data_IF_474390060423
#
_entry.id   IF_474390060423
#
_cell.length_a   1.000
_cell.length_b   1.000
_cell.length_c   1.000
_cell.angle_alpha   90.00
_cell.angle_beta   90.00
_cell.angle_gamma   90.00
#
_symmetry.space_group_name_H-M   'P 1'
#
loop_
_entity.id
_entity.type
_entity.pdbx_description
1 polymer ?
#
# COMPACT_ATOMS: atom_id res chain seq x y z
N UNK A 1 -22.47 12.72 -4.52
CA UNK A 1 -23.04 12.16 -3.39
C UNK A 1 -22.71 10.38 -3.50
N UNK A 2 -24.04 10.21 -4.64
CA UNK A 2 -24.12 8.39 -4.94
C UNK A 2 -22.86 7.83 -5.37
N UNK A 3 -21.80 8.70 -6.10
CA UNK A 3 -20.50 7.91 -6.32
C UNK A 3 -19.45 7.68 -4.56
N UNK A 4 -19.64 8.46 -4.44
CA UNK A 4 -18.76 8.69 -2.91
C UNK A 4 -19.07 7.53 -1.84
N UNK A 5 -20.63 6.97 -1.87
CA UNK A 5 -21.21 5.86 -1.13
C UNK A 5 -21.34 4.30 -1.77
N UNK A 6 -20.86 4.27 -3.02
CA UNK A 6 -20.47 3.58 -3.74
C UNK A 6 -19.08 3.21 -3.23
N UNK A 7 -18.11 4.05 -3.23
CA UNK A 7 -16.73 3.73 -3.16
C UNK A 7 -16.35 3.49 -1.54
N UNK A 8 -17.34 4.00 -0.56
CA UNK A 8 -16.90 3.45 0.88
C UNK A 8 -17.95 1.75 1.03
N UNK A 9 -19.02 1.92 0.32
CA UNK A 9 -19.24 0.21 0.30
C UNK A 9 -18.52 -0.54 -0.68
N UNK A 10 -18.00 -0.28 -1.38
CA UNK A 10 -17.29 -1.29 -2.09
C UNK A 10 -15.51 -1.17 -1.37
N UNK A 11 -15.05 0.11 -0.47
CA UNK A 11 -13.92 -0.33 0.32
C UNK A 11 -14.50 -1.31 2.11
N UNK A 12 -15.35 -1.07 2.64
CA UNK A 12 -16.06 -2.26 3.25
C UNK A 12 -16.27 -3.19 2.97
N UNK A 13 -16.76 -3.87 1.73
CA UNK A 13 -16.84 -4.83 1.66
C UNK A 13 -15.35 -5.35 1.26
N UNK A 14 -14.12 -4.80 0.08
CA UNK A 14 -13.01 -5.36 0.17
C UNK A 14 -12.67 -5.78 1.34
N UNK A 15 -12.38 -4.47 2.61
CA UNK A 15 -11.40 -5.05 3.64
C UNK A 15 -12.20 -6.41 4.43
N UNK A 16 -13.77 -6.69 4.18
CA UNK A 16 -14.02 -7.57 5.04
C UNK A 16 -13.86 -9.03 4.24
N UNK A 17 -13.27 -8.44 2.96
CA UNK A 17 -13.12 -10.41 2.16
C UNK A 17 -11.74 -10.99 2.65
N UNK A 18 -12.15 -12.18 2.37
CA UNK A 18 -11.44 -13.30 2.97
C UNK A 18 -10.10 -13.24 1.78
N UNK A 19 -9.92 -12.68 0.81
CA UNK A 19 -9.26 -12.31 -0.51
C UNK A 19 -8.45 -11.23 0.22
N UNK A 20 -9.22 -10.29 0.54
CA UNK A 20 -8.39 -9.19 1.33
C UNK A 20 -7.17 -9.22 1.84
N UNK A 21 -8.00 -10.32 3.30
CA UNK A 21 -7.13 -10.67 4.59
C UNK A 21 -5.66 -11.38 3.93
N UNK A 22 -5.68 -12.08 2.88
CA UNK A 22 -4.63 -13.23 2.47
C UNK A 22 -3.80 -12.27 1.38
N UNK A 23 -4.37 -11.01 0.97
CA UNK A 23 -3.22 -9.89 0.34
C UNK A 23 -2.64 -9.35 1.12
N UNK A 24 -3.03 -9.03 2.64
CA UNK A 24 -2.49 -8.08 3.19
C UNK A 24 -1.74 -8.91 4.17
N UNK A 25 -2.35 -10.35 4.52
CA UNK A 25 -0.78 -11.06 5.02
C UNK A 25 0.31 -11.28 4.24
N UNK A 26 -0.29 -11.29 3.16
CA UNK A 26 1.26 -11.26 1.98
C UNK A 26 2.17 -10.61 1.95
N UNK A 27 1.07 -9.03 2.07
CA UNK A 27 1.83 -8.00 1.78
C UNK A 27 3.08 -7.87 3.13
N UNK A 28 2.26 -7.89 4.45
CA UNK A 28 3.27 -7.57 5.29
C UNK A 28 4.40 -8.39 5.65
N UNK A 29 4.16 -10.32 5.02
CA UNK A 29 5.04 -11.25 5.00
C UNK A 29 6.22 -10.83 4.42
N UNK A 30 5.86 -10.02 3.14
CA UNK A 30 6.73 -8.99 2.13
C UNK A 30 8.13 -7.94 3.08
N UNK A 31 7.02 -7.49 3.71
CA UNK A 31 7.35 -5.85 4.09
C UNK A 31 8.19 -6.35 5.31
N UNK A 32 8.01 -7.93 6.40
CA UNK A 32 8.84 -8.18 7.25
C UNK A 32 10.12 -8.80 6.47
N UNK A 33 10.04 -9.99 5.69
CA UNK A 33 11.10 -10.48 4.87
C UNK A 33 12.68 -9.00 4.50
N UNK A 34 12.30 -8.24 3.67
CA UNK A 34 12.45 -6.95 2.80
C UNK A 34 13.29 -6.29 4.78
N UNK A 35 12.26 -6.00 5.61
CA UNK A 35 13.06 -4.82 6.35
C UNK A 35 14.04 -5.92 7.36
N UNK A 36 13.59 -7.56 7.48
CA UNK A 36 14.65 -8.21 8.02
C UNK A 36 16.21 -8.47 7.46
N UNK A 37 15.74 -8.41 6.07
CA UNK A 37 17.49 -8.37 5.11
C UNK A 37 18.06 -7.40 5.40
N UNK A 38 17.68 -6.14 5.54
CA UNK A 38 18.51 -4.73 5.37
C UNK A 38 18.73 -4.25 6.88
N UNK A 39 18.33 -4.98 8.05
CA UNK A 39 18.30 -5.19 9.31
C UNK A 39 19.75 -4.47 10.08
N UNK A 40 20.74 -5.31 9.51
CA UNK A 40 21.98 -4.55 10.10
C UNK A 40 22.32 -3.40 9.55
N UNK A 41 22.19 -3.12 8.20
CA UNK A 41 22.29 -1.60 7.32
C UNK A 41 21.63 -0.19 8.93
N UNK A 42 20.18 -1.02 8.64
CA UNK A 42 18.76 -0.18 9.79
C UNK A 42 19.90 0.35 10.99
N UNK A 43 19.91 -0.86 11.49
CA UNK A 43 20.72 -0.72 13.15
C UNK A 43 22.40 0.08 12.84
N UNK A 44 22.77 0.16 11.79
CA UNK A 44 23.91 0.55 11.70
C UNK A 44 24.35 2.38 11.43
N UNK A 45 23.02 2.45 10.57
CA UNK A 45 22.55 3.89 10.44
C UNK A 45 21.75 4.38 11.49
N UNK A 46 21.58 3.85 12.55
CA UNK A 46 20.46 4.35 13.44
C UNK A 46 21.42 5.84 14.21
N UNK A 47 20.57 6.66 14.48
CA UNK A 47 21.37 7.78 15.45
C UNK A 47 21.96 8.79 14.03
N UNK A 48 22.27 8.28 12.73
CA UNK A 48 22.43 9.19 11.75
C UNK A 48 21.69 9.47 10.80
N UNK A 49 22.27 10.87 10.62
CA UNK A 49 21.84 11.57 9.39
C UNK A 49 21.97 11.69 7.91
N UNK A 50 22.36 10.79 6.92
CA UNK A 50 23.47 11.39 5.38
C UNK A 50 22.21 11.54 4.91
N UNK A 51 22.55 11.96 3.32
CA UNK A 51 22.57 11.96 2.18
C UNK A 51 22.95 10.71 1.58
N UNK A 52 21.90 9.82 1.21
CA UNK A 52 22.08 8.83 0.16
C UNK A 52 21.50 8.69 -1.50
N UNK A 53 22.46 8.21 -1.83
CA UNK A 53 21.68 7.69 -3.83
C UNK A 53 20.90 6.84 -3.20
N UNK A 54 19.77 7.25 -3.53
CA UNK A 54 19.01 5.73 -3.63
C UNK A 54 18.37 5.65 -5.29
N UNK A 55 18.42 4.69 -5.99
CA UNK A 55 17.89 4.15 -7.47
C UNK A 55 17.05 2.86 -7.48
N UNK A 56 16.30 3.31 -7.87
CA UNK A 56 14.62 2.50 -8.18
C UNK A 56 15.10 1.60 -9.42
N UNK A 57 15.83 0.65 -8.91
CA UNK A 57 16.08 -0.55 -10.64
C UNK A 57 14.93 -0.44 -11.36
N UNK A 58 13.70 -0.91 -11.17
CA UNK A 58 12.46 -1.65 -12.07
C UNK A 58 12.52 -0.20 -12.59
N UNK A 59 11.95 1.08 -12.37
CA UNK A 59 11.29 2.19 -12.99
C UNK A 59 12.69 3.29 -13.68
N UNK A 60 13.94 3.12 -13.15
CA UNK A 60 14.88 3.80 -13.57
C UNK A 60 14.78 5.32 -12.67
N UNK A 61 13.87 5.22 -11.95
CA UNK A 61 14.07 6.55 -11.23
C UNK A 61 14.95 6.49 -10.18
N UNK A 62 16.10 7.66 -10.34
CA UNK A 62 16.81 7.79 -9.14
C UNK A 62 16.98 9.22 -8.57
N UNK A 63 17.71 9.54 -7.28
CA UNK A 63 17.69 10.71 -6.41
C UNK A 63 18.39 10.67 -5.60
N UNK A 64 18.68 11.95 -4.89
CA UNK A 64 19.08 11.60 -3.37
C UNK A 64 18.04 11.97 -2.20
N UNK A 65 17.99 11.05 -1.23
CA UNK A 65 17.16 10.92 -0.25
C UNK A 65 17.89 11.01 1.15
N UNK A 66 16.96 11.68 1.88
CA UNK A 66 17.77 11.55 3.64
C UNK A 66 17.67 10.12 4.06
N UNK A 67 18.73 9.62 4.18
CA UNK A 67 19.07 8.27 5.00
C UNK A 67 18.99 8.42 6.20
N UNK A 68 17.70 7.97 6.38
CA UNK A 68 17.30 7.24 8.17
C UNK A 68 16.87 6.32 8.20
N UNK A 69 16.85 5.56 8.76
CA UNK A 69 16.50 4.61 9.48
C UNK A 69 14.82 4.05 8.50
N UNK A 70 14.12 5.25 9.22
CA UNK A 70 12.83 4.66 8.48
C UNK A 70 12.89 4.97 6.82
N UNK A 71 13.48 5.96 6.58
CA UNK A 71 13.45 6.38 4.99
C UNK A 71 13.95 4.99 4.07
N UNK A 72 15.01 4.56 5.05
CA UNK A 72 16.04 2.99 4.11
C UNK A 72 15.08 1.70 4.10
N UNK A 73 14.11 1.82 4.92
CA UNK A 73 13.25 0.93 5.11
C UNK A 73 12.21 1.41 4.13
N UNK A 74 11.47 2.30 4.23
CA UNK A 74 10.49 3.07 3.38
C UNK A 74 10.70 3.08 1.99
N UNK A 75 12.05 3.50 1.44
CA UNK A 75 12.31 2.88 -0.07
C UNK A 75 12.56 1.58 0.15
N UNK A 76 13.06 0.77 0.73
CA UNK A 76 13.53 -1.15 0.07
C UNK A 76 11.98 -1.40 0.22
N UNK A 77 11.15 -1.16 1.10
CA UNK A 77 9.67 -1.57 1.12
C UNK A 77 9.04 -1.10 -0.29
N UNK A 78 9.12 -0.21 -0.85
CA UNK A 78 8.15 0.74 -2.17
C UNK A 78 9.17 -0.09 -3.41
N UNK A 79 10.42 -0.39 -3.14
CA UNK A 79 10.97 -1.61 -4.17
C UNK A 79 9.96 -2.91 -4.22
N UNK A 80 10.29 -3.64 -3.26
CA UNK A 80 8.85 -4.94 -2.80
C UNK A 80 7.60 -4.37 -3.27
N UNK A 81 6.92 -3.35 -3.11
CA UNK A 81 5.82 -3.01 -3.23
C UNK A 81 5.87 -2.59 -5.51
N UNK A 82 6.84 -2.08 -5.81
CA UNK A 82 6.76 -2.08 -7.40
C UNK A 82 6.62 -3.37 -8.04
N UNK A 83 7.22 -4.56 -7.07
CA UNK A 83 7.27 -6.06 -7.99
C UNK A 83 5.90 -6.59 -7.60
N UNK A 84 5.70 -6.54 -6.06
CA UNK A 84 4.06 -7.18 -5.69
C UNK A 84 2.99 -6.78 -5.54
N UNK A 85 3.06 -5.36 -5.65
CA UNK A 85 1.83 -3.96 -5.80
C UNK A 85 1.04 -4.49 -7.13
N UNK A 86 1.62 -4.21 -7.95
CA UNK A 86 0.70 -4.47 -9.34
C UNK A 86 0.18 -5.53 -9.38
N UNK A 87 0.35 -6.90 -8.63
CA UNK A 87 -0.09 -8.40 -8.67
C UNK A 87 -1.22 -7.98 -7.38
N UNK A 88 -1.09 -7.08 -6.54
CA UNK A 88 -2.21 -7.33 -5.24
C UNK A 88 -3.32 -6.07 -5.86
N UNK A 89 -3.25 -5.31 -6.87
CA UNK A 89 -4.17 -4.42 -7.24
C UNK A 89 -4.97 -5.15 -7.88
N UNK A 90 -4.29 -5.80 -8.99
CA UNK A 90 -5.48 -6.42 -10.13
C UNK A 90 -5.88 -7.84 -9.38
N UNK A 91 -5.16 -8.53 -7.92
CA UNK A 91 -6.04 -9.38 -7.59
C UNK A 91 -7.36 -8.64 -7.12
N UNK A 92 -7.17 -7.47 -6.30
CA UNK A 92 -8.72 -6.80 -5.70
C UNK A 92 -9.17 -6.37 -6.98
N UNK A 93 -8.60 -6.15 -7.94
CA UNK A 93 -9.75 -5.19 -9.07
C UNK A 93 -9.97 -6.70 -9.39
N UNK A 94 -9.54 -7.68 -9.40
CA UNK A 94 -10.57 -9.08 -10.32
C UNK A 94 -11.20 -9.40 -9.07
N UNK A 95 -10.90 -9.53 -7.69
CA UNK A 95 -11.91 -9.99 -6.66
C UNK A 95 -13.21 -9.35 -6.73
N UNK A 96 -13.05 -8.29 -6.69
CA UNK A 96 -14.33 -6.71 -6.92
C UNK A 96 -15.39 -7.44 -8.18
N UNK A 97 -14.71 -7.61 -9.32
CA UNK A 97 -15.02 -8.27 -10.47
C UNK A 97 -15.98 -9.42 -10.48
N UNK A 98 -15.04 -10.64 -10.08
CA UNK A 98 -15.49 -12.07 -9.76
C UNK A 98 -16.70 -12.16 -8.63
N UNK A 99 -16.73 -10.91 -7.75
CA UNK A 99 -17.77 -11.44 -6.63
C UNK A 99 -19.10 -10.74 -7.10
N UNK A 100 -18.76 -9.74 -7.85
CA UNK A 100 -20.30 -9.56 -8.80
C UNK A 100 -21.22 -10.39 -9.68
N UNK A 101 -20.13 -11.53 -10.32
CA UNK A 101 -20.34 -12.45 -11.38
C UNK A 101 -20.83 -13.72 -10.27
N UNK A 102 -20.34 -13.99 -9.23
CA UNK A 102 -20.61 -15.02 -8.66
C UNK A 102 -22.49 -14.74 -7.96
N UNK A 103 -22.56 -13.74 -7.75
CA UNK A 103 -23.53 -12.93 -6.56
C UNK A 103 -24.45 -12.50 -7.71
N UNK A 104 -24.16 -12.95 -8.76
CA UNK A 104 -25.21 -12.71 -10.16
C UNK A 104 -25.85 -11.15 -9.56
N UNK A 105 -25.12 -10.18 -9.33
CA UNK A 105 -25.42 -9.06 -8.91
C UNK A 105 -25.24 -8.11 -10.37
N UNK A 106 -24.09 -8.69 -10.64
CA UNK A 106 -23.81 -7.78 -12.02
C UNK A 106 -24.52 -7.25 -12.92
N UNK A 107 -26.10 -8.30 -13.18
CA UNK A 107 -26.70 -7.90 -14.62
C UNK A 107 -27.77 -6.77 -13.74
N UNK A 108 -27.87 -6.69 -12.34
CA UNK A 108 -28.98 -6.35 -11.87
C UNK A 108 -28.52 -4.95 -11.52
N UNK A 109 -27.05 -4.63 -11.32
CA UNK A 109 -27.00 -2.89 -11.50
C UNK A 109 -26.80 -2.56 -12.45
N UNK A 110 -26.65 -2.77 -13.36
CA UNK A 110 -26.83 -2.72 -14.73
C UNK A 110 -28.22 -2.23 -15.43
N UNK A 111 -29.37 -2.64 -14.52
CA UNK A 111 -30.86 -2.80 -14.93
C UNK A 111 -31.41 -1.19 -14.33
N UNK A 112 -30.54 -1.18 -13.36
CA UNK A 112 -31.18 0.29 -12.33
C UNK A 112 -30.74 1.17 -12.98
N UNK A 113 -31.47 2.46 -12.90
CA UNK A 113 -31.12 4.04 -13.57
C UNK A 113 -30.13 4.74 -13.28
N UNK A 114 -28.63 4.08 -12.68
CA UNK A 114 -27.46 4.42 -12.18
C UNK A 114 -26.29 4.74 -13.55
N UNK A 115 -26.05 6.05 -13.93
CA UNK A 115 -25.41 5.94 -14.24
C UNK A 115 -23.69 5.28 -14.83
N UNK A 116 -23.36 4.58 -15.50
CA UNK A 116 -22.52 3.73 -15.59
C UNK A 116 -20.72 4.11 -15.32
N UNK A 117 -20.67 5.30 -15.32
CA UNK A 117 -19.54 6.19 -15.05
C UNK A 117 -19.83 6.24 -13.84
N UNK A 118 -20.43 6.21 -13.12
CA UNK A 118 -20.25 6.71 -11.61
C UNK A 118 -20.36 5.49 -11.08
N UNK A 119 -20.17 4.01 -11.36
CA UNK A 119 -20.40 2.62 -11.07
C UNK A 119 -18.93 2.37 -10.89
N UNK A 120 -18.15 2.53 -12.20
CA UNK A 120 -16.94 2.66 -12.86
C UNK A 120 -15.92 3.45 -11.48
N UNK A 121 -16.38 4.71 -11.38
CA UNK A 121 -15.42 5.55 -10.67
C UNK A 121 -15.57 5.16 -9.31
N UNK A 122 -16.56 4.76 -8.46
CA UNK A 122 -17.06 4.30 -7.46
C UNK A 122 -16.34 3.08 -7.07
N UNK A 123 -16.42 2.45 -8.16
CA UNK A 123 -15.15 0.83 -7.96
C UNK A 123 -14.06 0.95 -8.04
N UNK A 124 -13.92 1.99 -8.95
CA UNK A 124 -12.19 2.40 -8.52
C UNK A 124 -11.18 2.72 -7.93
N UNK A 125 -12.52 3.94 -7.15
CA UNK A 125 -12.21 4.94 -5.72
C UNK A 125 -12.15 3.81 -4.44
N UNK A 126 -13.41 2.92 -4.31
CA UNK A 126 -13.11 1.90 -3.23
C UNK A 126 -11.90 0.66 -3.39
N UNK A 127 -11.23 0.13 -4.42
CA UNK A 127 -10.37 -0.46 -4.52
C UNK A 127 -8.93 -0.03 -4.20
N UNK A 128 -8.74 1.32 -4.81
CA UNK A 128 -7.68 2.28 -4.65
C UNK A 128 -7.50 2.70 -3.20
N UNK A 129 -8.55 3.08 -2.41
CA UNK A 129 -8.44 2.87 -1.23
C UNK A 129 -8.25 1.90 -0.10
N UNK A 130 -8.89 0.58 -0.70
CA UNK A 130 -8.63 -0.32 0.14
C UNK A 130 -6.77 -0.85 -0.59
N UNK A 131 -6.22 -0.94 -1.42
CA UNK A 131 -5.05 -0.42 -1.79
C UNK A 131 -4.27 0.20 -1.06
N UNK A 132 -4.48 1.43 -0.44
CA UNK A 132 -3.91 2.27 0.45
C UNK A 132 -4.00 1.74 1.83
N UNK A 133 -4.88 1.25 2.04
CA UNK A 133 -5.20 0.84 3.63
C UNK A 133 -4.38 -0.47 3.60
N UNK A 134 -3.48 -1.16 2.88
CA UNK A 134 -2.67 -2.06 2.62
C UNK A 134 -1.24 -1.48 2.94
N UNK A 135 -1.05 -0.60 1.68
CA UNK A 135 0.65 0.09 2.12
C UNK A 135 0.29 1.06 3.33
N UNK A 136 -1.07 1.83 3.76
CA UNK A 136 -0.38 2.26 5.24
C UNK A 136 0.11 0.78 6.25
N UNK A 137 -0.44 -0.26 6.32
CA UNK A 137 -0.77 -0.76 7.16
C UNK A 137 0.81 -1.51 7.27
N UNK A 138 1.28 -1.56 6.22
CA UNK A 138 3.12 -1.97 5.72
C UNK A 138 3.83 -1.16 6.02
N UNK A 139 3.49 0.21 6.47
CA UNK A 139 3.66 1.51 6.99
C UNK A 139 4.19 1.16 8.16
N UNK A 140 3.15 1.59 8.72
CA UNK A 140 2.78 1.31 10.12
C UNK A 140 3.76 -0.23 10.93
N UNK A 141 3.46 -0.76 10.31
CA UNK A 141 4.33 -2.35 10.23
C UNK A 141 5.66 -2.01 10.44
N UNK A 142 6.22 -0.89 9.48
CA UNK A 142 7.74 -0.91 9.38
C UNK A 142 8.25 -0.14 10.65
N UNK A 143 6.98 0.91 10.97
CA UNK A 143 7.40 2.05 12.10
C UNK A 143 8.05 1.04 13.21
N UNK A 144 6.47 0.10 13.96
CA UNK A 144 6.46 -1.01 14.69
C UNK A 144 7.77 -1.45 15.06
N UNK A 145 8.42 -2.43 13.45
CA UNK A 145 8.96 -3.22 13.74
C UNK A 145 10.80 -2.45 13.83
N UNK A 146 10.67 -0.98 13.43
CA UNK A 146 11.88 -0.11 13.55
C UNK A 146 12.25 -0.24 15.40
N UNK A 147 10.74 0.10 15.85
CA UNK A 147 11.10 0.36 17.29
C UNK A 147 11.09 -0.86 18.50
N UNK A 148 10.76 -1.77 17.98
CA UNK A 148 11.07 -3.05 18.44
C UNK A 148 12.22 -3.33 18.33
N UNK A 149 13.36 -2.90 17.58
CA UNK A 149 14.78 -2.91 17.47
C UNK A 149 15.47 -1.79 18.26
N UNK A 150 14.58 -1.02 18.54
CA UNK A 150 14.91 0.62 19.00
C UNK A 150 15.87 1.31 18.91
N UNK A 151 15.39 1.01 17.42
CA UNK A 151 16.26 2.30 16.97
C UNK A 151 14.84 3.70 16.63
N UNK A 152 15.93 5.04 17.16
CA UNK A 152 15.31 5.86 16.96
C UNK A 152 14.63 6.77 15.87
N UNK A 153 12.95 7.27 16.38
CA UNK A 153 12.45 7.59 15.48
C UNK A 153 12.26 8.97 15.41
N UNK A 154 12.81 9.88 14.26
CA UNK A 154 12.53 11.65 14.40
C UNK A 154 11.01 11.47 13.81
N UNK A 155 10.49 13.03 14.26
CA UNK A 155 8.96 13.10 13.86
C UNK A 155 8.96 13.75 12.17
N UNK A 156 10.55 14.06 11.79
CA UNK A 156 10.66 14.65 10.24
C UNK A 156 10.57 12.99 9.37
N UNK A 157 10.96 12.21 10.47
CA UNK A 157 10.91 10.83 9.29
C UNK A 157 9.73 10.19 9.35
N UNK A 158 8.94 10.67 10.46
CA UNK A 158 7.34 9.85 10.08
C UNK A 158 6.57 11.00 9.19
N UNK A 159 7.15 12.17 9.06
CA UNK A 159 5.91 12.99 8.27
C UNK A 159 6.44 12.71 7.11
N UNK A 160 7.85 12.34 6.42
CA UNK A 160 8.35 12.08 5.36
C UNK A 160 7.62 10.42 4.74
N UNK A 161 7.96 9.67 5.92
CA UNK A 161 7.14 8.18 5.48
C UNK A 161 5.67 8.73 5.05
N UNK A 162 4.52 9.67 5.58
CA UNK A 162 3.14 9.67 5.59
C UNK A 162 2.82 10.45 4.07
N UNK A 163 4.47 11.42 3.84
CA UNK A 163 3.95 11.95 2.10
C UNK A 163 4.41 10.42 1.84
N UNK A 164 5.36 9.96 1.80
CA UNK A 164 6.03 8.84 0.94
C UNK A 164 4.48 7.91 0.73
N UNK A 165 4.19 7.57 2.02
CA UNK A 165 2.53 6.56 1.37
C UNK A 165 1.89 6.96 0.72
N UNK A 166 1.13 7.92 0.43
CA UNK A 166 0.30 8.89 -0.19
C UNK A 166 0.79 9.31 -1.91
N UNK A 167 1.58 9.32 -1.85
CA UNK A 167 2.49 9.16 -2.94
C UNK A 167 2.82 7.52 -3.94
N UNK A 168 3.48 6.72 -2.92
CA UNK A 168 3.08 5.95 -3.60
C UNK A 168 1.93 4.76 -4.04
N UNK A 169 0.98 5.31 -3.88
CA UNK A 169 -0.12 5.33 -4.32
C UNK A 169 -0.45 5.63 -5.88
N UNK A 170 -0.15 7.25 -6.37
CA UNK A 170 0.27 7.70 -7.75
C UNK A 170 1.05 7.15 -8.74
#
# INVERSE_FOLDING_TARGET
MKELNIAFKEFYSSIRSKRFISLMAFYLLITFFFNYAIKDEIINSAGQIEVSHASLSLTGAEGFITATPLSISITTNLIALMLFGAIIGIALGADTINREIEEGTAKVLMSHPVYRDQVINGKFIGNSLALFSIIMTGYIFSIAYLLLLGVPLDGASLIRALIAAVFTLI
#
